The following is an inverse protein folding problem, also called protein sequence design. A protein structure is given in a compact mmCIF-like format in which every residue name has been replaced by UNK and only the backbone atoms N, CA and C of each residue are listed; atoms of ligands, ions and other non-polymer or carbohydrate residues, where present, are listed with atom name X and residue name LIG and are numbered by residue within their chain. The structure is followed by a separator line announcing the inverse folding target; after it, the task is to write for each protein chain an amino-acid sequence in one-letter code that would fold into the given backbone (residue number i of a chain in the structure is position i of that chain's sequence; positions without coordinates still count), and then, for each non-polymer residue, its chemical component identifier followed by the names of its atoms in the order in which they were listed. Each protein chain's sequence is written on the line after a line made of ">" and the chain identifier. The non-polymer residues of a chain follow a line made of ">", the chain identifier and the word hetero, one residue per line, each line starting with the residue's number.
data_IF_461140340729
#
_entry.id   IF_461140340729
#
_cell.length_a   1.000
_cell.length_b   1.000
_cell.length_c   1.000
_cell.angle_alpha   90.00
_cell.angle_beta   90.00
_cell.angle_gamma   90.00
#
_symmetry.space_group_name_H-M   'P 1'
#
loop_
_entity.id
_entity.type
_entity.pdbx_description
1 polymer ?
#
# COMPACT_ATOMS: atom_id res chain seq x y z
N UNK A 1 0.60 -3.64 -31.28
CA UNK A 1 1.11 -3.26 -30.04
C UNK A 1 0.81 -4.22 -29.04
N UNK A 2 1.17 -4.76 -28.60
CA UNK A 2 1.23 -5.34 -27.02
C UNK A 2 1.43 -3.74 -26.20
N UNK A 3 0.22 -3.92 -25.46
CA UNK A 3 -0.10 -3.15 -24.36
C UNK A 3 0.93 -2.41 -23.91
N UNK A 4 1.82 -1.54 -23.77
CA UNK A 4 2.69 -1.33 -22.75
C UNK A 4 2.24 -2.40 -21.72
N UNK A 5 3.30 -2.79 -20.70
CA UNK A 5 2.94 -3.39 -19.70
C UNK A 5 3.36 -2.34 -18.66
N UNK A 6 2.04 -2.49 -17.88
CA UNK A 6 2.58 -1.24 -16.93
C UNK A 6 3.85 -1.74 -16.28
N UNK A 7 4.51 -0.65 -15.46
CA UNK A 7 5.80 -0.63 -14.61
C UNK A 7 5.29 -1.54 -13.34
N UNK A 8 6.30 -2.71 -13.09
CA UNK A 8 5.71 -3.12 -11.63
C UNK A 8 5.55 -2.31 -10.76
N UNK A 9 6.36 -1.04 -10.70
CA UNK A 9 5.80 -0.17 -9.34
C UNK A 9 4.18 0.64 -9.66
N UNK A 10 3.85 1.37 -11.01
CA UNK A 10 2.50 1.98 -11.17
C UNK A 10 1.61 1.09 -10.97
N UNK A 11 1.66 -0.63 -11.00
CA UNK A 11 0.71 -1.38 -10.53
C UNK A 11 0.11 -1.67 -9.09
N UNK A 12 2.17 -1.73 -8.38
CA UNK A 12 2.16 -1.65 -6.61
C UNK A 12 1.19 -0.50 -6.40
N UNK A 13 1.59 0.52 -7.18
CA UNK A 13 0.83 1.89 -6.52
C UNK A 13 -0.52 1.75 -6.80
N UNK A 14 -0.99 1.45 -7.86
CA UNK A 14 -2.15 1.29 -8.46
C UNK A 14 -3.17 0.22 -7.40
N UNK A 15 -2.89 -0.58 -6.82
CA UNK A 15 -3.54 -1.49 -6.20
C UNK A 15 -3.29 -1.08 -4.57
N UNK A 16 -2.58 -0.35 -4.04
CA UNK A 16 -2.13 -0.15 -2.59
C UNK A 16 -3.49 1.50 -2.45
N UNK A 17 -3.19 2.23 -3.60
CA UNK A 17 -4.55 3.14 -3.93
C UNK A 17 -5.63 2.28 -3.47
N UNK A 18 -6.09 1.50 -4.37
CA UNK A 18 -7.22 0.75 -4.17
C UNK A 18 -7.28 0.48 -3.20
N UNK A 19 -6.90 -0.04 -2.07
CA UNK A 19 -6.74 -0.87 -1.08
C UNK A 19 -7.24 0.58 0.53
N UNK A 20 -6.47 1.45 -0.15
CA UNK A 20 -6.59 2.53 0.87
C UNK A 20 -8.04 2.87 0.78
N UNK A 21 -8.27 3.40 -0.51
CA UNK A 21 -10.13 4.05 -0.91
C UNK A 21 -10.64 3.09 -0.20
N UNK A 22 -10.50 1.81 -0.42
CA UNK A 22 -11.59 1.14 0.36
C UNK A 22 -11.80 1.17 1.49
N UNK A 23 -11.02 1.46 2.01
CA UNK A 23 -10.79 1.43 3.58
C UNK A 23 -11.66 2.55 3.96
N UNK A 24 -10.93 3.85 3.53
CA UNK A 24 -11.64 4.87 3.54
C UNK A 24 -13.15 4.85 3.64
N UNK A 25 -13.94 4.25 2.21
CA UNK A 25 -15.09 4.28 2.29
C UNK A 25 -15.85 3.18 3.24
N UNK A 26 -15.23 2.36 3.87
CA UNK A 26 -16.02 1.80 5.00
C UNK A 26 -16.19 2.74 6.03
N UNK A 27 -15.17 3.84 6.15
CA UNK A 27 -15.47 4.80 7.13
C UNK A 27 -15.95 5.93 7.23
N UNK A 28 -17.05 5.83 5.45
CA UNK A 28 -17.58 6.61 5.12
C UNK A 28 -16.51 8.25 5.08
N UNK A 29 -15.14 8.24 4.75
CA UNK A 29 -14.36 9.60 4.59
C UNK A 29 -14.19 9.62 3.09
N UNK A 30 -14.54 10.32 2.16
CA UNK A 30 -14.43 10.72 0.60
C UNK A 30 -12.85 11.43 0.51
N UNK A 31 -12.25 10.98 0.40
CA UNK A 31 -10.55 11.87 -0.36
C UNK A 31 -9.94 11.26 -1.15
N UNK A 32 -9.66 12.09 -1.76
CA UNK A 32 -8.07 12.25 -2.76
C UNK A 32 -7.06 11.64 -2.54
N UNK A 33 -6.37 9.98 -2.30
CA UNK A 33 -4.70 9.58 -2.30
C UNK A 33 -4.06 10.07 -2.90
N UNK A 34 -3.28 10.76 -3.01
CA UNK A 34 -1.82 11.24 -3.37
C UNK A 34 -1.04 10.59 -3.18
N UNK A 35 -0.30 10.21 -3.84
CA UNK A 35 0.91 9.10 -3.61
C UNK A 35 1.66 9.40 -2.18
N UNK A 36 1.64 10.72 -1.89
CA UNK A 36 2.64 11.34 -0.68
C UNK A 36 1.52 12.31 0.24
N UNK A 37 0.13 12.24 0.04
CA UNK A 37 0.07 12.16 0.92
C UNK A 37 -0.07 11.27 2.69
N UNK A 38 -0.16 12.00 3.41
CA UNK A 38 -0.17 10.98 5.09
C UNK A 38 -0.96 11.00 5.29
N UNK A 39 -1.50 9.26 5.30
CA UNK A 39 -2.92 8.59 5.57
C UNK A 39 -3.51 9.12 6.56
N UNK A 40 -3.02 9.50 7.58
CA UNK A 40 -3.23 9.95 9.19
C UNK A 40 -4.28 11.24 8.65
N UNK A 41 -3.49 12.22 7.85
CA UNK A 41 -4.28 12.93 7.49
C UNK A 41 -5.42 12.94 6.73
N UNK A 42 -5.53 12.28 5.99
CA UNK A 42 -7.12 11.92 5.32
C UNK A 42 -7.47 10.72 5.88
N UNK A 43 -7.61 10.68 7.71
CA UNK A 43 -8.99 9.79 8.21
C UNK A 43 -8.25 8.52 8.77
N UNK A 44 -7.54 8.08 8.26
CA UNK A 44 -7.08 6.82 8.39
C UNK A 44 -6.80 6.67 9.72
N UNK A 45 -6.69 5.65 10.56
CA UNK A 45 -7.09 5.44 12.26
C UNK A 45 -5.96 4.16 12.25
N UNK A 46 -5.45 4.01 13.59
CA UNK A 46 -4.38 2.46 13.87
C UNK A 46 -5.24 1.25 13.21
N UNK A 47 -6.89 1.42 13.88
CA UNK A 47 -7.30 0.27 13.43
C UNK A 47 -7.31 0.31 11.63
N UNK A 48 -7.11 1.42 11.28
CA UNK A 48 -7.47 0.92 9.78
C UNK A 48 -5.81 0.35 8.97
N UNK A 49 -4.91 1.44 9.99
CA UNK A 49 -3.79 0.55 8.84
C UNK A 49 -3.29 -0.70 9.58
N UNK A 50 -4.10 -0.95 10.62
CA UNK A 50 -3.82 -2.99 10.83
C UNK A 50 -4.47 -3.23 9.48
N UNK A 51 -5.70 -3.35 8.98
CA UNK A 51 -6.73 -3.63 8.10
C UNK A 51 -6.12 -3.37 6.18
N UNK A 52 -5.13 -2.21 6.41
CA UNK A 52 -4.14 -2.10 5.66
C UNK A 52 -3.12 -3.24 5.38
N UNK A 53 -2.26 -2.93 6.59
CA UNK A 53 -1.22 -4.29 6.65
C UNK A 53 -1.79 -5.71 6.17
N UNK A 54 -2.92 -5.71 6.67
CA UNK A 54 -3.72 -6.90 6.09
C UNK A 54 -3.86 -7.60 5.18
N UNK A 55 -4.41 -6.52 4.60
CA UNK A 55 -5.00 -5.98 2.84
C UNK A 55 -3.86 -6.07 2.48
N UNK A 56 -2.55 -5.24 2.97
CA UNK A 56 -1.17 -5.68 1.41
C UNK A 56 -1.08 -7.26 1.76
N UNK A 57 -0.78 -7.51 2.49
CA UNK A 57 -0.27 -9.06 2.80
C UNK A 57 -1.23 -9.87 1.86
N UNK A 58 -2.72 -9.67 1.40
CA UNK A 58 -3.33 -11.11 1.00
C UNK A 58 -3.20 -10.47 -0.66
N UNK A 59 -3.34 -9.25 -0.89
CA UNK A 59 -3.39 -8.58 -2.15
C UNK A 59 -1.90 -8.62 -3.22
N UNK A 60 -0.68 -8.97 -2.55
CA UNK A 60 0.62 -8.90 -2.69
C UNK A 60 1.15 -10.73 -2.38
N UNK A 61 0.17 -11.63 -1.88
CA UNK A 61 0.57 -12.69 -1.67
C UNK A 61 1.87 -12.99 -0.60
N UNK A 62 1.89 -11.98 0.51
CA UNK A 62 3.23 -12.47 0.80
C UNK A 62 3.10 -11.60 2.50
N UNK A 63 3.89 -12.32 3.23
CA UNK A 63 4.17 -11.54 4.87
C UNK A 63 4.98 -10.41 4.86
N UNK A 64 4.31 -9.30 5.46
CA UNK A 64 4.96 -8.09 5.76
C UNK A 64 6.12 -8.61 6.85
N UNK A 65 7.50 -8.83 6.79
CA UNK A 65 8.41 -8.91 7.93
C UNK A 65 8.19 -7.68 9.03
N UNK A 66 8.35 -8.51 10.17
CA UNK A 66 7.96 -7.79 11.42
C UNK A 66 9.09 -6.24 11.60
N UNK A 67 10.08 -6.03 11.03
CA UNK A 67 11.12 -4.93 11.21
C UNK A 67 10.39 -4.17 9.98
N UNK A 68 9.81 -4.25 9.19
CA UNK A 68 9.08 -3.00 8.24
C UNK A 68 7.89 -2.80 8.28
N UNK A 69 6.92 -3.71 9.64
CA UNK A 69 5.75 -2.98 9.59
C UNK A 69 5.97 -1.50 11.12
N UNK A 70 6.46 -0.28 10.28
CA UNK A 70 6.79 0.68 10.92
C UNK A 70 6.12 2.07 10.42
N UNK A 71 5.66 3.13 11.32
CA UNK A 71 4.93 4.24 10.58
C UNK A 71 5.55 4.71 9.64
N UNK A 72 7.11 4.89 9.25
CA UNK A 72 7.54 5.31 8.43
C UNK A 72 7.14 4.68 7.05
N UNK A 73 6.99 3.31 7.04
CA UNK A 73 6.91 1.99 5.73
C UNK A 73 4.51 2.72 5.84
N UNK A 74 4.07 2.82 6.38
CA UNK A 74 3.04 3.17 6.50
C UNK A 74 2.51 4.84 6.01
N UNK A 75 3.29 5.56 6.18
CA UNK A 75 2.81 6.93 6.45
C UNK A 75 2.03 7.38 5.14
N UNK A 76 2.27 6.73 3.86
CA UNK A 76 1.68 6.98 2.45
C UNK A 76 1.97 6.04 1.69
N UNK A 77 0.92 6.20 0.30
CA UNK A 77 0.96 5.26 -0.37
C UNK A 77 2.41 4.94 -1.05
N UNK A 78 3.13 6.30 -1.35
CA UNK A 78 4.99 6.35 -2.00
C UNK A 78 5.69 5.14 -1.32
N UNK A 79 5.38 5.39 0.57
CA UNK A 79 6.54 4.89 1.07
C UNK A 79 6.06 2.86 1.65
N UNK A 80 4.68 2.71 1.11
CA UNK A 80 4.18 1.51 1.24
C UNK A 80 4.72 0.74 -0.43
N UNK A 81 4.39 1.52 -0.91
CA UNK A 81 4.74 0.94 -2.67
C UNK A 81 6.62 0.61 -2.41
N UNK A 82 7.54 1.26 -1.66
CA UNK A 82 8.39 1.40 -1.86
C UNK A 82 8.99 0.25 -1.05
N UNK A 83 8.42 0.00 0.12
CA UNK A 83 8.28 -1.16 0.80
C UNK A 83 7.60 -2.66 0.56
N UNK A 84 6.88 -2.63 -0.10
CA UNK A 84 6.35 -3.69 -1.05
C UNK A 84 7.28 -4.27 -2.07
N UNK A 85 7.84 -3.08 -2.74
CA UNK A 85 8.51 -3.42 -4.11
C UNK A 85 9.80 -3.86 -3.52
N UNK A 86 10.22 -3.51 -2.47
CA UNK A 86 11.67 -3.99 -2.12
C UNK A 86 11.38 -5.80 -1.33
N UNK A 87 10.42 -5.92 -0.98
CA UNK A 87 10.30 -7.27 -0.55
C UNK A 87 9.91 -8.02 -1.36
N UNK A 88 8.75 -7.67 -2.25
CA UNK A 88 9.16 -8.84 -3.74
C UNK A 88 10.18 -8.88 -4.75
N UNK A 89 10.73 -8.37 -4.89
CA UNK A 89 12.53 -7.98 -5.55
C UNK A 89 12.83 -9.26 -4.58
N UNK A 90 13.27 -8.89 -2.55
CA UNK A 90 13.79 -9.75 -2.59
C UNK A 90 13.31 -11.24 -2.19
N UNK A 91 12.19 -11.42 -2.76
CA UNK A 91 11.63 -13.25 -2.58
C UNK A 91 12.19 -13.54 -3.90
N UNK A 92 11.95 -12.36 -4.95
CA UNK A 92 12.12 -12.96 -6.61
C UNK A 92 13.62 -13.63 -6.67
N UNK A 93 14.92 -12.71 -5.72
CA UNK A 93 16.04 -12.55 -5.57
C UNK A 93 16.83 -13.81 -5.04
N UNK A 94 15.63 -14.56 -4.18
CA UNK A 94 16.21 -15.77 -3.32
C UNK A 94 16.32 -16.94 -3.93
#
# INVERSE_FOLDING_TARGET
>A
MGPAMPSFDADIRDRIVILVQGILEQNSVSAEVAAETRLVDIGMTSMDMVNLMLGVEAEFDFTIPQDKITPENFQSVMTLERMVTGELRAAQAA
#
